data_IF_010676389037
#
_entry.id   IF_010676389037
#
_cell.length_a   1.000
_cell.length_b   1.000
_cell.length_c   1.000
_cell.angle_alpha   90.00
_cell.angle_beta   90.00
_cell.angle_gamma   90.00
#
_symmetry.space_group_name_H-M   'P 1'
#
loop_
_entity.id
_entity.type
_entity.pdbx_description
1 polymer ?
#
# COMPACT_ATOMS: atom_id res chain seq x y z
N UNK A 1 -5.71 0.59 17.70
CA UNK A 1 -5.93 1.47 16.05
C UNK A 1 -4.52 1.28 15.59
N UNK A 2 -4.91 0.89 14.46
CA UNK A 2 -3.81 0.17 13.71
C UNK A 2 -3.52 1.12 12.06
N UNK A 3 -2.59 1.57 11.56
CA UNK A 3 -2.72 2.18 10.22
C UNK A 3 -3.10 0.86 9.18
N UNK A 4 -4.82 1.17 8.39
CA UNK A 4 -5.04 -0.17 7.50
C UNK A 4 -4.16 0.05 6.31
N UNK A 5 -4.32 -0.99 5.72
CA UNK A 5 -3.80 -1.05 4.13
C UNK A 5 -4.50 -0.35 3.49
N UNK A 6 -5.71 -0.33 3.72
CA UNK A 6 -6.80 0.54 2.58
C UNK A 6 -6.32 2.17 2.65
N UNK A 7 -6.17 2.61 4.31
CA UNK A 7 -5.90 4.07 4.31
C UNK A 7 -4.71 4.39 3.88
N UNK A 8 -3.67 3.50 4.06
CA UNK A 8 -2.14 3.38 3.80
C UNK A 8 -2.40 3.58 1.92
N UNK A 9 -2.79 2.87 1.39
CA UNK A 9 -2.99 2.76 -0.38
C UNK A 9 -3.61 4.11 -0.73
N UNK A 10 -4.61 5.09 0.07
CA UNK A 10 -5.23 5.82 -0.46
C UNK A 10 -4.27 7.16 -0.33
N UNK A 11 -3.95 6.96 1.12
CA UNK A 11 -2.57 8.11 1.49
C UNK A 11 -1.57 8.57 0.27
N UNK A 12 -0.82 6.68 -0.08
CA UNK A 12 -0.53 6.99 -0.87
C UNK A 12 -0.47 7.25 -2.22
N UNK A 13 -1.31 7.01 -2.85
CA UNK A 13 -1.95 7.93 -3.96
C UNK A 13 -2.38 9.28 -3.95
N UNK A 14 -2.35 9.76 -2.41
CA UNK A 14 -2.49 11.41 -2.50
C UNK A 14 -1.22 11.92 -2.89
N UNK A 15 -0.56 11.63 -2.01
CA UNK A 15 1.22 11.60 -2.15
C UNK A 15 1.91 11.74 -3.40
N UNK A 16 1.35 10.76 -4.26
CA UNK A 16 1.97 10.51 -5.71
C UNK A 16 1.03 11.67 -6.19
N UNK A 17 -0.28 11.94 -6.55
CA UNK A 17 -0.81 13.03 -7.21
C UNK A 17 -0.64 14.31 -6.67
N UNK A 18 0.18 14.36 -5.51
CA UNK A 18 0.74 15.81 -5.27
C UNK A 18 2.22 15.79 -5.76
N UNK A 19 2.86 14.78 -5.50
CA UNK A 19 4.29 14.91 -6.43
C UNK A 19 3.97 14.74 -7.86
N UNK A 20 3.42 14.11 -8.70
CA UNK A 20 2.81 14.95 -10.17
C UNK A 20 2.95 16.38 -10.01
N UNK A 21 2.23 17.09 -9.45
CA UNK A 21 2.12 18.39 -9.20
C UNK A 21 3.64 19.54 -9.47
N UNK A 22 4.57 18.63 -9.14
CA UNK A 22 5.62 19.44 -8.98
C UNK A 22 6.69 18.76 -9.74
N UNK A 23 6.11 17.69 -10.67
CA UNK A 23 7.09 16.85 -11.44
C UNK A 23 8.31 16.21 -10.70
N UNK A 24 7.80 15.51 -9.60
CA UNK A 24 8.33 14.44 -8.75
C UNK A 24 8.40 12.96 -9.43
N UNK A 25 9.27 12.27 -9.52
CA UNK A 25 9.50 10.97 -10.01
C UNK A 25 9.57 10.11 -7.98
N UNK A 26 8.52 9.39 -8.09
CA UNK A 26 8.58 8.46 -6.86
C UNK A 26 8.22 6.78 -7.00
N UNK A 27 9.11 6.15 -7.42
CA UNK A 27 8.52 4.81 -8.25
C UNK A 27 8.83 4.10 -6.56
N UNK A 28 9.69 4.43 -5.81
CA UNK A 28 9.34 3.71 -4.47
C UNK A 28 7.68 3.52 -3.95
N UNK A 29 7.19 4.76 -3.88
CA UNK A 29 5.59 5.46 -3.65
C UNK A 29 4.62 4.43 -4.57
N UNK A 30 5.10 4.08 -6.10
CA UNK A 30 4.06 3.44 -6.69
C UNK A 30 4.47 2.41 -6.90
N UNK A 31 5.63 1.70 -6.24
CA UNK A 31 5.45 0.42 -5.55
C UNK A 31 4.98 0.01 -4.67
N UNK A 32 5.10 0.62 -3.40
CA UNK A 32 4.61 0.65 -2.04
C UNK A 32 2.80 0.87 -2.26
N UNK A 33 2.51 1.63 -2.84
CA UNK A 33 0.96 1.86 -3.51
C UNK A 33 0.76 0.68 -4.16
N UNK A 34 1.64 -0.01 -5.11
CA UNK A 34 0.35 -0.76 -5.82
C UNK A 34 0.59 -2.06 -4.76
N UNK A 35 1.92 -2.45 -3.73
CA UNK A 35 1.53 -3.13 -2.71
C UNK A 35 0.23 -3.28 -1.52
N UNK A 36 -0.29 -1.98 -1.30
CA UNK A 36 -1.11 -2.13 -0.58
C UNK A 36 -2.36 -2.19 -1.36
N UNK A 37 -2.54 -1.57 -2.88
CA UNK A 37 -3.73 -1.92 -3.78
C UNK A 37 -3.80 -3.74 -3.66
N UNK A 38 -3.19 -3.97 -3.82
CA UNK A 38 -3.30 -5.67 -4.19
C UNK A 38 -3.64 -6.14 -2.59
N UNK A 39 -2.97 -5.71 -1.58
CA UNK A 39 -4.08 -6.27 -0.07
C UNK A 39 -5.16 -5.99 -0.29
N UNK A 40 -5.44 -4.80 -0.61
CA UNK A 40 -6.99 -4.44 -0.68
C UNK A 40 -7.72 -5.44 -1.37
N UNK A 41 -7.49 -5.83 -2.65
CA UNK A 41 -8.02 -6.73 -3.63
C UNK A 41 -7.98 -8.04 -3.27
N UNK A 42 -7.11 -8.67 -2.41
CA UNK A 42 -7.37 -9.72 -1.69
C UNK A 42 -7.97 -9.69 -0.52
N UNK A 43 -8.70 -8.86 -0.22
CA UNK A 43 -9.66 -8.69 0.64
C UNK A 43 -8.77 -8.31 2.22
N UNK A 44 -7.01 -8.36 2.41
CA UNK A 44 -6.33 -8.03 3.22
C UNK A 44 -6.19 -6.69 3.56
N UNK A 45 -7.20 -5.61 2.91
CA UNK A 45 -7.22 -4.58 2.81
C UNK A 45 -7.51 -3.73 4.81
N UNK A 46 -8.17 -4.53 5.60
CA UNK A 46 -8.36 -4.24 6.69
C UNK A 46 -7.30 -4.19 7.85
N UNK A 47 -5.96 -4.69 7.50
CA UNK A 47 -4.81 -5.41 7.84
C UNK A 47 -4.09 -4.11 8.18
N UNK A 48 -3.14 -4.18 9.08
CA UNK A 48 -2.42 -3.39 8.89
C UNK A 48 -1.30 -3.06 8.14
N UNK A 49 -0.85 -1.75 7.87
CA UNK A 49 0.03 -2.24 6.57
C UNK A 49 1.68 -2.98 6.35
N UNK A 50 1.80 -3.52 7.75
CA UNK A 50 2.92 -4.56 7.81
C UNK A 50 2.49 -5.62 7.64
N UNK A 51 1.16 -6.22 7.35
CA UNK A 51 0.56 -7.27 6.44
C UNK A 51 0.96 -7.45 4.79
N UNK A 52 1.53 -6.15 4.26
CA UNK A 52 2.64 -6.33 3.20
C UNK A 52 3.32 -8.33 2.91
N UNK A 53 3.61 -8.27 4.40
CA UNK A 53 4.15 -9.56 4.65
C UNK A 53 3.45 -10.57 4.30
N UNK A 54 2.59 -10.79 4.39
CA UNK A 54 0.73 -11.58 3.70
C UNK A 54 1.57 -11.75 1.79
N UNK A 55 1.70 -10.77 1.49
CA UNK A 55 2.45 -10.61 -0.25
C UNK A 55 3.85 -11.16 -0.19
N UNK A 56 4.20 -11.39 0.94
CA UNK A 56 5.93 -11.77 0.21
C UNK A 56 6.80 -12.80 0.95
N UNK A 57 5.97 -13.37 2.02
CA UNK A 57 5.84 -15.12 2.98
C UNK A 57 4.83 -16.31 2.45
N UNK A 58 5.46 -16.82 1.33
CA UNK A 58 4.71 -17.82 0.72
C UNK A 58 4.11 -18.60 2.04
N UNK A 59 3.08 -19.29 2.78
CA UNK A 59 2.50 -20.27 3.46
C UNK A 59 1.96 -18.92 4.76
N UNK A 60 2.55 -17.97 4.92
CA UNK A 60 2.15 -17.28 5.75
C UNK A 60 1.11 -16.81 6.39
N UNK A 61 -0.16 -17.03 5.57
CA UNK A 61 -1.83 -17.21 5.79
C UNK A 61 -2.49 -18.27 6.83
N UNK A 62 -2.31 -17.52 8.21
CA UNK A 62 -3.00 -18.46 9.16
C UNK A 62 -4.65 -18.46 9.16
#
# INVERSE_FOLDING_TARGET
CWFSAEHAAKDSGIAADVAKTVGLNLPLNDATKAQYEKMVTLGLGGLDKSGIAELTFKGRHG
#
